data_IF_488363829215
#
_entry.id   IF_488363829215
#
_cell.length_a   1.000
_cell.length_b   1.000
_cell.length_c   1.000
_cell.angle_alpha   90.00
_cell.angle_beta   90.00
_cell.angle_gamma   90.00
#
_symmetry.space_group_name_H-M   'P 1'
#
loop_
_entity.id
_entity.type
_entity.pdbx_description
1 polymer ?
#
# COMPACT_ATOMS: atom_id res chain seq x y z
N UNK A 1 4.44 14.71 15.34
CA UNK A 1 5.23 16.08 15.60
C UNK A 1 6.47 15.48 14.70
N UNK A 2 6.76 16.61 13.86
CA UNK A 2 8.19 16.41 13.15
C UNK A 2 8.97 15.34 13.37
N UNK A 3 9.79 14.28 12.34
CA UNK A 3 9.27 14.17 10.93
C UNK A 3 8.37 14.12 10.12
N UNK A 4 6.84 13.46 10.88
CA UNK A 4 6.38 12.06 10.16
C UNK A 4 5.05 12.89 10.40
N UNK A 5 5.30 14.80 10.55
CA UNK A 5 3.27 15.57 10.91
C UNK A 5 3.34 15.76 9.23
N UNK A 6 1.88 15.21 9.28
CA UNK A 6 0.88 14.90 9.86
C UNK A 6 -0.05 13.21 9.34
N UNK A 7 0.51 12.84 8.41
CA UNK A 7 -0.31 11.48 8.07
C UNK A 7 0.55 10.76 7.40
N UNK A 8 1.73 10.03 8.33
CA UNK A 8 2.02 9.03 7.98
C UNK A 8 1.50 8.01 7.78
N UNK A 9 2.05 7.11 6.95
CA UNK A 9 1.40 5.73 6.55
C UNK A 9 2.31 4.77 6.56
N UNK A 10 3.56 4.78 6.80
CA UNK A 10 4.57 3.48 6.70
C UNK A 10 5.13 3.28 7.60
N UNK A 11 5.24 2.43 8.11
CA UNK A 11 5.50 1.26 9.88
C UNK A 11 6.84 0.55 9.89
N UNK A 12 7.90 1.40 8.74
CA UNK A 12 9.15 1.34 8.87
C UNK A 12 10.25 2.07 8.66
N UNK A 13 9.67 3.70 8.87
CA UNK A 13 10.00 4.70 8.90
C UNK A 13 10.99 4.94 10.23
N UNK A 14 9.95 4.87 11.18
CA UNK A 14 10.34 5.01 12.58
C UNK A 14 9.64 5.91 13.21
N UNK A 15 7.99 6.33 12.81
CA UNK A 15 7.30 6.91 13.66
C UNK A 15 6.17 5.93 14.17
N UNK A 16 5.64 6.49 15.01
CA UNK A 16 4.83 5.58 16.24
C UNK A 16 4.14 5.26 16.13
N UNK A 17 3.58 3.26 15.79
CA UNK A 17 2.65 2.93 15.31
C UNK A 17 1.24 3.39 15.71
N UNK A 18 1.23 3.89 16.71
CA UNK A 18 -0.63 4.01 17.15
C UNK A 18 -0.61 5.49 15.96
N UNK A 19 -0.43 6.05 15.78
CA UNK A 19 -0.19 7.79 14.81
C UNK A 19 -0.26 6.70 13.44
N UNK A 20 0.08 5.95 12.92
CA UNK A 20 0.13 5.43 11.66
C UNK A 20 -0.75 4.40 11.61
N UNK A 21 -1.36 3.81 12.13
CA UNK A 21 -2.68 2.86 12.31
C UNK A 21 -3.86 3.98 12.59
N UNK A 22 -3.69 5.02 13.35
CA UNK A 22 -4.60 6.30 13.27
C UNK A 22 -4.75 7.07 11.78
N UNK A 23 -4.12 7.32 11.41
CA UNK A 23 -3.32 8.06 10.02
C UNK A 23 -4.28 6.98 8.39
N UNK A 24 -3.93 5.98 8.68
CA UNK A 24 -4.36 4.68 8.05
C UNK A 24 -5.99 4.16 8.45
N UNK A 25 -6.80 4.65 9.49
CA UNK A 25 -8.07 4.63 9.81
C UNK A 25 -8.20 5.73 8.82
N UNK A 26 -7.76 6.48 8.76
CA UNK A 26 -8.44 8.35 8.56
C UNK A 26 -8.70 8.16 7.03
N UNK A 27 -7.12 7.50 6.20
CA UNK A 27 -7.41 7.17 5.01
C UNK A 27 -8.47 6.61 4.45
N UNK A 28 -9.12 5.25 4.53
CA UNK A 28 -10.35 4.41 5.05
C UNK A 28 -10.85 5.10 5.35
N UNK A 29 -11.60 6.05 6.26
CA UNK A 29 -12.70 6.41 6.00
C UNK A 29 -12.75 7.67 4.99
N UNK A 30 -11.97 8.09 4.46
CA UNK A 30 -12.05 9.27 3.61
C UNK A 30 -11.97 8.79 2.19
N UNK A 31 -11.33 7.63 1.53
CA UNK A 31 -11.67 6.79 0.67
C UNK A 31 -12.27 5.92 0.43
N UNK A 32 -13.72 5.86 1.81
CA UNK A 32 -14.74 5.01 1.74
C UNK A 32 -14.27 3.13 1.97
N UNK A 33 -13.55 2.85 2.23
CA UNK A 33 -12.26 1.75 2.20
C UNK A 33 -12.22 0.47 3.30
N UNK A 34 -12.00 -0.44 2.86
CA UNK A 34 -12.52 -1.15 3.83
C UNK A 34 -11.47 -1.20 4.92
N UNK A 35 -11.67 -1.99 6.30
CA UNK A 35 -10.46 -1.76 7.12
C UNK A 35 -8.74 -2.15 6.52
N UNK A 36 -8.19 -0.97 7.58
CA UNK A 36 -6.71 -1.32 6.67
C UNK A 36 -5.60 -2.76 6.79
N UNK A 37 -6.25 -3.41 7.92
CA UNK A 37 -5.54 -4.55 8.54
C UNK A 37 -6.11 -5.63 7.19
N UNK A 38 -6.84 -5.55 6.11
CA UNK A 38 -7.18 -6.14 5.17
C UNK A 38 -6.77 -5.51 3.19
N UNK A 39 -5.82 -4.63 3.53
CA UNK A 39 -5.19 -3.81 2.47
C UNK A 39 -4.10 -4.81 2.13
N UNK A 40 -3.88 -4.74 0.81
CA UNK A 40 -2.02 -5.21 0.41
C UNK A 40 -1.01 -4.04 -0.12
N UNK A 41 0.05 -3.87 1.53
CA UNK A 41 0.93 -3.76 1.48
C UNK A 41 1.83 -4.65 0.81
N UNK A 42 3.23 -4.21 0.64
CA UNK A 42 4.14 -4.71 -0.38
C UNK A 42 5.57 -4.08 0.82
N UNK A 43 6.33 -5.30 0.63
CA UNK A 43 8.00 -4.95 1.14
C UNK A 43 8.51 -4.04 -0.25
N UNK A 44 8.22 -2.67 -0.20
CA UNK A 44 9.15 -2.23 -1.37
C UNK A 44 10.61 -2.10 -1.78
N UNK A 45 11.27 -3.12 -2.62
CA UNK A 45 12.30 -3.18 -2.39
C UNK A 45 13.02 -2.34 -3.70
N UNK A 46 12.48 -1.94 -4.24
CA UNK A 46 12.84 -0.80 -5.69
C UNK A 46 13.75 -2.07 -6.61
N UNK A 47 12.47 -3.29 -7.11
CA UNK A 47 12.91 -3.91 -8.11
C UNK A 47 11.82 -3.64 -9.00
N UNK A 48 10.91 -4.84 -9.76
CA UNK A 48 9.97 -5.22 -10.81
C UNK A 48 9.05 -5.85 -10.76
N UNK A 49 9.41 -6.94 -9.40
CA UNK A 49 8.27 -8.33 -9.03
C UNK A 49 7.03 -7.98 -8.72
N UNK A 50 6.05 -8.20 -9.13
CA UNK A 50 4.75 -8.01 -9.59
C UNK A 50 3.56 -8.75 -8.73
N UNK A 51 3.05 -8.74 -7.50
CA UNK A 51 2.58 -9.73 -6.64
C UNK A 51 0.89 -9.45 -7.64
N UNK A 52 0.42 -10.71 -7.69
CA UNK A 52 -1.12 -10.93 -8.28
C UNK A 52 -1.94 -11.52 -7.12
N UNK A 53 -2.96 -10.48 -6.34
CA UNK A 53 -3.63 -11.18 -5.33
C UNK A 53 -5.18 -11.27 -5.76
N UNK A 54 -5.76 -12.39 -4.91
CA UNK A 54 -6.91 -12.80 -5.47
C UNK A 54 -7.86 -13.13 -4.26
N UNK A 55 -7.71 -12.15 -3.25
CA UNK A 55 -8.43 -12.28 -1.41
C UNK A 55 -7.83 -10.76 -0.90
N UNK A 56 -8.68 -10.24 0.02
CA UNK A 56 -7.97 -9.03 0.93
C UNK A 56 -6.91 -9.98 1.44
N UNK A 57 -5.86 -9.31 2.08
CA UNK A 57 -4.97 -9.41 2.87
C UNK A 57 -5.59 -9.64 4.08
N UNK A 58 -4.82 -11.19 4.92
CA UNK A 58 -5.18 -11.38 5.89
C UNK A 58 -3.92 -10.88 6.43
N UNK A 59 -4.04 -11.27 8.10
CA UNK A 59 -2.71 -10.76 9.24
C UNK A 59 -1.40 -11.42 9.00
N UNK A 60 -0.60 -10.99 8.37
CA UNK A 60 0.62 -11.95 7.16
C UNK A 60 1.35 -11.37 8.62
N UNK A 61 2.36 -12.01 8.86
CA UNK A 61 3.39 -11.60 9.62
C UNK A 61 4.25 -10.52 9.39
N UNK A 62 4.05 -10.50 7.84
CA UNK A 62 4.96 -9.68 6.93
C UNK A 62 4.79 -9.75 5.62
N UNK A 63 4.59 -8.11 4.86
CA UNK A 63 4.28 -7.99 4.01
C UNK A 63 5.14 -8.58 2.70
N UNK A 64 4.84 -8.99 1.59
CA UNK A 64 5.36 -9.74 0.58
C UNK A 64 6.61 -8.53 -0.27
N UNK A 65 7.87 -9.34 -0.60
CA UNK A 65 8.62 -8.07 -1.62
C UNK A 65 7.98 -8.37 -2.61
N UNK A 66 7.65 -6.88 -3.51
CA UNK A 66 7.13 -6.63 -4.65
C UNK A 66 7.11 -4.99 -5.03
N UNK A 67 7.51 -4.29 -5.68
CA UNK A 67 7.11 -3.16 -6.12
C UNK A 67 6.01 -3.09 -6.94
N UNK A 68 5.26 -3.94 -7.21
CA UNK A 68 3.85 -3.93 -7.78
C UNK A 68 2.96 -4.78 -7.37
N UNK A 69 1.59 -4.48 -7.33
CA UNK A 69 0.41 -5.57 -7.12
C UNK A 69 -0.76 -5.36 -8.39
N UNK A 70 -1.17 -6.20 -8.60
CA UNK A 70 -2.75 -6.24 -9.44
C UNK A 70 -3.82 -6.98 -9.07
N UNK A 71 -4.81 -6.70 -8.88
CA UNK A 71 -6.05 -7.80 -8.86
C UNK A 71 -7.20 -7.16 -9.57
N UNK A 72 -8.19 -8.86 -9.85
CA UNK A 72 -9.36 -8.50 -10.50
C UNK A 72 -10.64 -8.77 -9.43
N UNK A 73 -9.84 -8.59 -8.00
CA UNK A 73 -11.50 -8.75 -6.94
C UNK A 73 -11.58 -7.83 -6.76
N UNK A 74 -12.95 -7.25 -6.54
CA UNK A 74 -13.59 -6.41 -6.35
C UNK A 74 -13.12 -6.12 -4.51
N UNK A 75 -12.83 -4.78 -4.42
CA UNK A 75 -13.09 -4.11 -2.60
C UNK A 75 -11.81 -4.85 -1.91
N UNK A 76 -10.60 -5.42 -2.92
CA UNK A 76 -9.17 -5.71 -2.54
C UNK A 76 -8.00 -4.22 -2.71
N UNK A 77 -7.94 -3.49 -1.34
CA UNK A 77 -7.25 -2.28 -1.48
C UNK A 77 -6.13 -2.93 -2.27
N UNK A 78 -5.33 -2.45 -2.82
CA UNK A 78 -3.77 -2.39 -3.28
C UNK A 78 -2.89 -1.04 -2.92
N UNK A 79 -2.05 -0.77 -1.85
CA UNK A 79 -1.23 -0.09 -1.73
C UNK A 79 0.03 -0.05 -2.17
N UNK A 80 0.41 1.03 -2.51
CA UNK A 80 1.83 1.23 -2.96
C UNK A 80 2.04 2.99 -1.91
N UNK A 81 3.18 2.80 -0.97
CA UNK A 81 3.70 3.81 -0.67
C UNK A 81 4.88 4.48 -1.07
N UNK A 82 5.00 6.19 -1.34
CA UNK A 82 6.10 6.65 -1.60
C UNK A 82 6.09 8.09 -0.46
N UNK A 83 7.42 8.93 -1.30
CA UNK A 83 8.16 9.88 -0.93
C UNK A 83 9.12 10.13 -1.73
N UNK A 84 8.95 10.88 -2.92
CA UNK A 84 9.39 10.79 -4.01
C UNK A 84 9.33 10.00 -5.40
N UNK A 85 9.39 8.27 -5.36
CA UNK A 85 9.49 7.59 -6.43
C UNK A 85 7.67 7.70 -7.05
N UNK A 86 7.89 7.66 -8.21
CA UNK A 86 6.24 7.74 -8.89
C UNK A 86 5.56 6.79 -8.76
N UNK A 87 4.44 7.14 -7.88
CA UNK A 87 3.52 5.99 -8.48
C UNK A 87 2.80 5.85 -9.48
N UNK A 88 2.15 5.00 -10.03
CA UNK A 88 1.10 4.66 -10.98
C UNK A 88 0.16 4.06 -10.71
N UNK A 89 -1.01 4.14 -11.00
CA UNK A 89 -2.02 3.10 -10.76
C UNK A 89 -2.47 3.13 -12.34
N UNK A 90 -3.16 1.85 -12.64
CA UNK A 90 -3.00 0.95 -13.80
C UNK A 90 -4.69 0.19 -13.61
N UNK A 91 -5.58 0.69 -14.62
CA UNK A 91 -6.97 -0.10 -14.71
C UNK A 91 -7.65 -0.49 -15.89
N UNK A 92 -7.97 -1.86 -15.91
CA UNK A 92 -9.01 -2.39 -17.31
C UNK A 92 -10.29 -2.23 -16.81
N UNK A 93 -11.46 -3.45 -17.88
CA UNK A 93 -12.39 -3.81 -17.68
C UNK A 93 -12.68 -4.41 -16.02
N UNK A 94 -11.61 -5.19 -15.58
CA UNK A 94 -11.84 -6.41 -14.38
C UNK A 94 -10.55 -6.59 -13.70
N UNK A 95 -9.74 -5.49 -13.84
CA UNK A 95 -9.08 -5.56 -13.18
C UNK A 95 -8.00 -4.32 -12.18
N UNK A 96 -7.43 -3.76 -11.31
CA UNK A 96 -6.76 -3.14 -11.30
C UNK A 96 -5.46 -3.07 -10.50
N UNK A 97 -4.16 -2.02 -10.88
CA UNK A 97 -3.03 -1.70 -10.46
C UNK A 97 -2.02 -1.05 -9.69
N UNK A 98 -1.22 -1.14 -9.18
CA UNK A 98 -0.57 0.21 -8.37
C UNK A 98 1.07 -0.68 -7.96
N UNK A 99 1.51 0.52 -8.68
CA UNK A 99 3.24 0.52 -9.13
C UNK A 99 3.75 1.24 -8.35
N UNK A 100 4.76 1.18 -7.45
CA UNK A 100 5.63 1.78 -7.25
C UNK A 100 7.31 1.80 -7.97
N UNK A 101 7.31 3.65 -8.41
CA UNK A 101 8.34 3.24 -10.01
C UNK A 101 9.48 3.98 -9.14
N UNK A 102 10.49 3.85 -8.29
CA UNK A 102 11.63 4.06 -8.43
C UNK A 102 12.65 4.22 -9.38
N UNK A 103 13.59 4.81 -9.37
CA UNK A 103 14.71 4.87 -10.84
C UNK A 103 15.05 3.45 -11.04
N UNK A 104 15.14 2.83 -10.33
CA UNK A 104 15.62 1.65 -10.54
C UNK A 104 14.79 0.62 -10.98
N UNK A 105 13.56 0.57 -10.55
CA UNK A 105 12.41 -0.12 -10.78
C UNK A 105 11.75 0.38 -12.45
#
# INVERSE_FOLDING_TARGET
MAPYDSCDLGTHVGDDPAAVAENRARVAAAAELPDPSTWWFLDQVHGADVLTVDAPARTHAAAPAADAAVTAVPGVPLVVLTADCAPIALADDVSVGVVHAGWRG
#
